data_IF_926324841623
#
_entry.id   IF_926324841623
#
_cell.length_a   1.000
_cell.length_b   1.000
_cell.length_c   1.000
_cell.angle_alpha   90.00
_cell.angle_beta   90.00
_cell.angle_gamma   90.00
#
_symmetry.space_group_name_H-M   'P 1'
#
loop_
_entity.id
_entity.type
_entity.pdbx_description
1 polymer ?
#
# COMPACT_ATOMS: atom_id res chain seq x y z
N UNK A 1 -24.94 0.64 -18.20
CA UNK A 1 -24.88 0.11 -16.60
C UNK A 1 -23.89 1.83 -16.21
N UNK A 2 -24.76 2.91 -16.19
CA UNK A 2 -23.63 3.40 -16.03
C UNK A 2 -23.41 4.15 -14.42
N UNK A 3 -22.56 4.30 -14.44
CA UNK A 3 -21.17 4.19 -13.29
C UNK A 3 -21.48 6.11 -12.90
N UNK A 4 -22.54 5.62 -12.11
CA UNK A 4 -22.28 7.28 -10.95
C UNK A 4 -20.94 7.06 -10.62
N UNK A 5 -20.11 8.19 -10.46
CA UNK A 5 -18.86 8.64 -9.64
C UNK A 5 -19.48 9.62 -9.17
N UNK A 6 -19.93 9.54 -7.84
CA UNK A 6 -19.92 10.42 -6.96
C UNK A 6 -18.42 11.12 -6.22
N UNK A 7 -18.55 12.27 -6.43
CA UNK A 7 -17.19 13.61 -6.03
C UNK A 7 -17.73 13.06 -4.57
N UNK A 8 -16.61 12.77 -4.05
CA UNK A 8 -17.03 12.57 -2.30
C UNK A 8 -15.76 13.72 -1.62
N UNK A 9 -16.45 14.49 -1.17
CA UNK A 9 -15.74 15.46 -0.24
C UNK A 9 -14.84 14.43 0.61
N UNK A 10 -13.57 15.02 0.09
CA UNK A 10 -11.80 14.82 1.28
C UNK A 10 -12.35 13.87 2.53
N UNK A 11 -12.84 14.63 3.16
CA UNK A 11 -13.52 14.44 4.80
C UNK A 11 -14.35 12.99 4.83
N UNK A 12 -15.08 12.82 3.82
CA UNK A 12 -16.14 11.63 3.60
C UNK A 12 -15.11 10.48 3.34
N UNK A 13 -14.63 10.88 2.21
CA UNK A 13 -13.24 9.55 1.66
C UNK A 13 -12.50 9.16 3.02
N UNK A 14 -12.23 10.29 3.73
CA UNK A 14 -11.62 9.53 5.09
C UNK A 14 -12.42 9.30 6.43
N UNK A 15 -13.52 9.46 6.20
CA UNK A 15 -14.61 8.52 7.01
C UNK A 15 -14.77 7.25 6.96
N UNK A 16 -15.19 7.01 5.66
CA UNK A 16 -15.20 6.17 4.71
C UNK A 16 -13.99 5.03 4.90
N UNK A 17 -12.85 5.39 4.25
CA UNK A 17 -11.96 4.64 4.82
C UNK A 17 -11.66 4.24 6.16
N UNK A 18 -11.99 4.99 7.32
CA UNK A 18 -11.78 4.83 8.35
C UNK A 18 -12.81 3.57 8.94
N UNK A 19 -14.15 3.56 8.63
CA UNK A 19 -15.29 3.15 9.02
C UNK A 19 -15.40 1.57 8.54
N UNK A 20 -15.01 1.96 6.93
CA UNK A 20 -15.33 0.63 6.21
C UNK A 20 -14.24 -1.09 7.29
N UNK A 21 -15.15 -1.64 6.80
CA UNK A 21 -15.14 -3.31 7.17
C UNK A 21 -14.12 -4.34 6.20
N UNK A 22 -14.28 -3.51 4.90
CA UNK A 22 -14.05 -4.05 3.94
C UNK A 22 -12.88 -3.54 3.12
N UNK A 23 -12.54 -4.01 1.51
CA UNK A 23 -11.70 -3.26 0.52
C UNK A 23 -12.22 -2.12 0.48
N UNK A 24 -11.52 -0.90 0.54
CA UNK A 24 -12.29 0.41 -0.05
C UNK A 24 -11.01 0.87 -1.10
N UNK A 25 -11.41 0.79 -3.01
CA UNK A 25 -10.85 1.71 -3.60
C UNK A 25 -10.83 3.31 -3.34
N UNK A 26 -10.21 3.69 -3.30
CA UNK A 26 -10.16 4.90 -3.37
C UNK A 26 -9.14 5.63 -4.64
N UNK A 27 -9.93 5.83 -5.48
CA UNK A 27 -9.75 6.39 -7.23
C UNK A 27 -9.32 8.28 -6.92
N UNK A 28 -8.30 8.54 -6.90
CA UNK A 28 -7.64 9.64 -7.44
C UNK A 28 -7.76 10.15 -9.49
N UNK A 29 -8.76 10.85 -9.10
CA UNK A 29 -8.62 11.50 -10.75
C UNK A 29 -7.93 12.87 -10.52
N UNK A 30 -7.46 13.26 -12.26
CA UNK A 30 -7.09 14.45 -12.39
C UNK A 30 -8.06 15.28 -12.85
N UNK A 31 -9.09 15.21 -12.38
CA UNK A 31 -10.12 15.70 -13.25
C UNK A 31 -10.64 16.17 -14.74
N UNK A 32 -9.82 15.88 -15.34
CA UNK A 32 -10.01 15.77 -16.86
C UNK A 32 -10.23 14.53 -17.49
N UNK A 33 -9.87 13.18 -16.55
CA UNK A 33 -10.04 11.38 -16.95
C UNK A 33 -11.08 10.67 -16.91
N UNK A 34 -12.12 11.36 -18.24
CA UNK A 34 -13.23 9.84 -17.71
C UNK A 34 -12.69 8.69 -18.35
N UNK A 35 -11.49 8.33 -18.01
CA UNK A 35 -11.00 6.90 -18.56
C UNK A 35 -10.23 6.64 -17.28
N UNK A 36 -10.32 5.97 -16.45
CA UNK A 36 -10.04 5.13 -15.75
C UNK A 36 -10.14 4.23 -16.14
N UNK A 37 -8.85 3.59 -17.47
CA UNK A 37 -9.04 2.55 -18.05
C UNK A 37 -8.75 1.18 -17.40
N UNK A 38 -9.84 0.63 -16.73
CA UNK A 38 -10.11 -0.75 -16.01
C UNK A 38 -8.92 -1.70 -16.09
N UNK A 39 -8.03 -1.71 -17.40
CA UNK A 39 -6.88 -3.10 -17.23
C UNK A 39 -5.89 -2.41 -16.95
N UNK A 40 -5.41 -1.07 -16.68
CA UNK A 40 -4.09 0.05 -16.46
C UNK A 40 -4.11 -0.09 -15.07
N UNK A 41 -5.07 -0.07 -14.31
CA UNK A 41 -5.80 -0.14 -12.82
C UNK A 41 -4.31 -1.02 -12.00
N UNK A 42 -4.46 -2.08 -11.93
CA UNK A 42 -3.71 -2.80 -11.01
C UNK A 42 -2.18 -3.06 -12.17
N UNK A 43 -1.60 -2.86 -13.15
CA UNK A 43 -0.42 -2.95 -13.75
C UNK A 43 0.88 -2.79 -13.43
N UNK A 44 0.85 -2.11 -12.44
CA UNK A 44 2.18 -1.81 -11.09
C UNK A 44 1.33 -1.25 -9.94
N UNK A 45 1.91 -2.46 -9.03
CA UNK A 45 1.33 -2.06 -7.87
C UNK A 45 2.59 -1.22 -6.93
N UNK A 46 2.51 -0.52 -6.21
CA UNK A 46 3.20 -0.29 -4.57
C UNK A 46 2.69 -0.97 -3.61
N UNK A 47 3.43 -1.53 -2.59
CA UNK A 47 2.48 -2.36 -1.52
C UNK A 47 4.24 -1.72 -0.33
N UNK A 48 3.22 -0.99 0.49
CA UNK A 48 3.77 -0.79 1.64
C UNK A 48 3.43 -1.63 3.20
N UNK A 49 4.81 -1.82 3.24
CA UNK A 49 4.80 -3.02 4.35
C UNK A 49 5.62 -2.47 5.58
N UNK A 50 5.57 -2.84 6.43
CA UNK A 50 6.27 -3.01 8.15
C UNK A 50 6.17 -4.24 8.79
N UNK A 51 6.37 -5.28 7.63
CA UNK A 51 6.60 -6.29 8.24
C UNK A 51 5.25 -7.27 8.85
N UNK A 52 4.60 -6.43 9.48
CA UNK A 52 3.47 -7.71 10.04
C UNK A 52 3.09 -8.24 9.56
N UNK A 53 1.95 -9.27 10.20
CA UNK A 53 1.00 -9.75 10.03
C UNK A 53 0.11 -9.45 9.11
N UNK A 54 -0.41 -8.18 9.29
CA UNK A 54 -1.28 -7.54 9.29
C UNK A 54 -1.06 -6.71 7.26
N UNK A 55 0.32 -6.01 7.40
CA UNK A 55 0.53 -5.82 5.71
C UNK A 55 1.07 -6.78 5.11
N UNK A 56 0.75 -8.18 5.44
CA UNK A 56 0.68 -9.44 4.53
C UNK A 56 -0.15 -9.74 4.17
N UNK A 57 -1.17 -9.40 4.17
CA UNK A 57 -2.62 -9.56 3.41
C UNK A 57 -2.72 -8.86 2.36
N UNK A 58 -1.68 -7.82 1.88
CA UNK A 58 -1.82 -7.37 0.70
C UNK A 58 -1.25 -8.15 -0.58
N UNK A 59 -0.01 -8.97 0.18
CA UNK A 59 0.57 -10.00 -0.71
C UNK A 59 -0.18 -11.53 -0.70
N UNK A 60 -1.73 -11.98 -0.38
CA UNK A 60 -2.76 -12.69 -0.57
C UNK A 60 -3.49 -12.07 -1.65
N UNK A 61 -3.84 -10.68 -1.44
CA UNK A 61 -4.38 -9.93 -2.54
C UNK A 61 -4.27 -10.48 -4.05
N UNK A 62 -2.81 -10.03 -4.38
CA UNK A 62 -1.82 -9.99 -5.39
C UNK A 62 -1.34 -11.37 -5.92
N UNK A 63 -1.60 -12.33 -5.20
CA UNK A 63 -1.39 -13.62 -5.51
C UNK A 63 -3.09 -14.24 -6.01
N UNK A 64 -3.91 -13.49 -5.25
CA UNK A 64 -5.24 -14.02 -6.37
C UNK A 64 -5.31 -12.76 -7.20
N UNK A 65 -5.23 -12.02 -7.81
CA UNK A 65 -5.03 -11.08 -8.61
C UNK A 65 -3.55 -10.96 -9.59
N UNK A 66 -2.55 -12.30 -9.54
CA UNK A 66 -1.31 -12.52 -10.16
C UNK A 66 -1.98 -12.26 -11.75
N UNK A 67 -3.16 -12.83 -12.37
CA UNK A 67 -3.06 -12.67 -13.84
C UNK A 67 -3.49 -11.31 -14.15
N UNK A 68 -4.00 -10.23 -13.45
CA UNK A 68 -3.87 -9.10 -13.87
C UNK A 68 -2.91 -8.19 -13.35
N UNK A 69 -1.64 -8.38 -12.40
CA UNK A 69 -0.73 -7.46 -11.91
C UNK A 69 0.44 -7.81 -12.81
N UNK A 70 0.90 -6.71 -13.59
CA UNK A 70 2.57 -7.38 -13.86
C UNK A 70 3.98 -6.92 -13.62
N UNK A 71 3.63 -5.88 -12.45
CA UNK A 71 4.88 -5.80 -11.67
C UNK A 71 4.10 -5.61 -9.83
N UNK A 72 5.22 -5.28 -9.16
CA UNK A 72 4.97 -5.10 -7.70
C UNK A 72 6.43 -4.55 -7.84
N UNK A 73 6.25 -3.09 -6.65
CA UNK A 73 7.22 -2.53 -5.87
C UNK A 73 6.97 -2.29 -4.32
N UNK A 74 7.73 -3.29 -3.88
CA UNK A 74 7.77 -3.25 -2.33
C UNK A 74 8.40 -1.69 -1.42
N UNK A 75 7.96 -1.35 -1.02
CA UNK A 75 8.42 -0.44 0.21
C UNK A 75 8.10 -0.49 1.65
N UNK A 76 9.54 -0.01 2.03
CA UNK A 76 9.35 -0.07 3.45
C UNK A 76 10.61 0.97 4.39
N UNK A 77 10.16 1.76 4.83
CA UNK A 77 10.56 2.71 5.60
C UNK A 77 10.59 2.76 7.11
N UNK A 78 11.93 3.09 7.66
CA UNK A 78 12.89 2.92 8.84
C UNK A 78 12.30 4.49 9.48
N UNK A 79 11.35 4.45 10.71
CA UNK A 79 10.84 5.43 10.81
C UNK A 79 11.82 6.34 11.71
N UNK A 80 12.00 4.71 12.67
CA UNK A 80 12.83 5.24 14.04
C UNK A 80 13.82 4.41 14.29
N UNK A 81 15.67 5.13 14.61
CA UNK A 81 16.34 4.00 15.05
C UNK A 81 16.98 4.98 16.12
N UNK A 82 18.18 3.78 17.24
CA UNK A 82 18.26 4.34 18.46
C UNK A 82 19.92 5.48 17.55
N UNK A 83 20.57 4.80 16.81
CA UNK A 83 21.81 5.22 16.51
C UNK A 83 22.32 5.07 14.90
N UNK A 84 23.18 5.27 14.76
CA UNK A 84 23.46 4.59 13.45
C UNK A 84 23.91 3.13 13.32
N UNK A 85 24.21 2.92 14.16
CA UNK A 85 24.12 1.29 13.81
C UNK A 85 23.39 0.44 14.17
N UNK A 86 22.26 0.71 14.68
CA UNK A 86 21.04 0.10 14.99
C UNK A 86 19.89 0.84 13.51
N UNK A 87 20.10 1.44 13.31
CA UNK A 87 19.78 1.97 11.86
C UNK A 87 20.37 1.25 10.34
N UNK A 88 21.45 1.30 10.69
CA UNK A 88 21.73 0.31 9.42
C UNK A 88 21.54 -1.25 9.69
N UNK A 89 21.20 -1.65 11.08
CA UNK A 89 21.06 -3.19 11.13
C UNK A 89 19.54 -3.35 10.81
N UNK A 90 18.88 -2.37 11.14
CA UNK A 90 17.67 -2.31 10.54
C UNK A 90 17.05 -2.44 9.06
N UNK A 91 18.16 -1.44 8.11
CA UNK A 91 18.45 -1.42 6.71
C UNK A 91 18.31 -2.85 6.05
N UNK A 92 19.71 -3.40 6.56
CA UNK A 92 20.01 -4.55 6.26
C UNK A 92 18.80 -5.82 6.52
N UNK A 93 18.55 -5.86 7.93
CA UNK A 93 17.41 -6.38 8.20
C UNK A 93 16.09 -6.19 7.20
N UNK A 94 15.68 -5.30 7.24
CA UNK A 94 15.02 -5.52 5.62
C UNK A 94 14.85 -5.00 4.69
N UNK A 95 16.25 -4.98 4.06
CA UNK A 95 16.67 -5.52 2.86
C UNK A 95 17.00 -7.02 2.32
N UNK A 96 17.02 -7.80 3.42
CA UNK A 96 17.03 -9.30 3.02
C UNK A 96 15.65 -9.61 3.42
N UNK A 97 14.71 -9.24 4.31
CA UNK A 97 13.07 -9.66 3.94
C UNK A 97 12.11 -8.66 2.71
N UNK A 98 12.55 -8.03 1.95
CA UNK A 98 12.45 -7.61 0.29
C UNK A 98 12.58 -8.46 -0.45
N UNK A 99 14.10 -9.40 -0.06
CA UNK A 99 14.22 -10.10 -1.15
C UNK A 99 13.68 -10.70 -1.62
N UNK A 100 13.52 -11.74 -0.06
CA UNK A 100 12.52 -12.88 0.09
C UNK A 100 11.25 -12.50 -0.51
N UNK A 101 10.50 -11.03 -0.06
CA UNK A 101 9.18 -10.61 -0.83
C UNK A 101 9.76 -10.97 -2.82
N UNK A 102 10.38 -10.53 -3.25
CA UNK A 102 10.77 -10.35 -4.44
C UNK A 102 11.05 -11.58 -4.85
N UNK A 103 11.74 -12.35 -4.70
CA UNK A 103 11.78 -14.49 -4.66
C UNK A 103 10.27 -14.58 -4.28
N UNK A 104 9.43 -14.44 -3.92
CA UNK A 104 8.13 -14.67 -3.78
C UNK A 104 7.79 -14.56 -4.83
N UNK A 105 7.28 -13.39 -5.37
CA UNK A 105 6.43 -12.68 -6.64
C UNK A 105 7.53 -13.10 -8.12
N UNK A 106 8.43 -13.89 -7.83
CA UNK A 106 9.17 -14.48 -8.75
C UNK A 106 8.36 -15.78 -9.17
N UNK A 107 8.68 -16.47 -8.00
CA UNK A 107 7.29 -17.74 -8.27
C UNK A 107 6.08 -18.02 -8.82
N UNK A 108 5.51 -16.87 -8.59
CA UNK A 108 4.01 -16.62 -9.52
C UNK A 108 4.20 -15.94 -10.71
N UNK A 109 5.46 -16.18 -11.12
CA UNK A 109 5.65 -15.22 -12.48
C UNK A 109 5.27 -13.59 -12.27
N UNK A 110 5.37 -12.77 -11.33
CA UNK A 110 5.30 -11.45 -11.54
C UNK A 110 6.55 -10.32 -11.33
N UNK A 111 6.60 -9.50 -11.79
CA UNK A 111 8.12 -8.50 -11.53
C UNK A 111 7.55 -7.95 -10.13
N UNK A 112 8.97 -8.13 -9.75
CA UNK A 112 8.76 -7.03 -8.54
C UNK A 112 10.45 -6.68 -8.07
N UNK A 113 9.84 -5.84 -7.46
CA UNK A 113 11.13 -4.72 -6.82
C UNK A 113 10.62 -4.40 -5.43
N UNK A 114 12.10 -4.05 -4.88
CA UNK A 114 11.85 -2.96 -3.60
C UNK A 114 12.40 -2.07 -3.50
N UNK A 115 12.32 -0.86 -2.59
CA UNK A 115 12.80 0.44 -2.01
C UNK A 115 12.74 -0.04 -0.68
N UNK A 116 13.97 0.57 0.17
CA UNK A 116 14.21 0.75 1.93
C UNK A 116 15.07 2.12 1.48
N UNK A 117 14.32 2.55 3.07
CA UNK A 117 14.80 4.43 3.11
C UNK A 117 14.58 4.41 4.58
N UNK A 118 15.07 5.38 5.13
CA UNK A 118 14.65 6.34 6.15
C UNK A 118 14.10 7.45 6.10
N UNK A 119 13.19 7.51 7.25
CA UNK A 119 12.39 9.08 7.31
C UNK A 119 11.14 8.21 7.88
N UNK A 120 10.07 9.71 6.84
CA UNK A 120 8.51 9.86 6.99
C UNK A 120 8.33 8.36 6.10
N UNK A 121 7.48 7.83 6.34
CA UNK A 121 7.10 6.51 5.59
C UNK A 121 6.06 7.84 4.73
N UNK A 122 4.83 7.91 4.95
CA UNK A 122 3.27 8.15 4.82
C UNK A 122 4.49 9.15 3.49
N UNK A 123 5.73 10.21 3.75
CA UNK A 123 6.03 11.07 2.64
C UNK A 123 6.85 9.91 1.95
N UNK A 124 7.52 9.45 2.11
CA UNK A 124 8.16 8.40 0.94
C UNK A 124 7.74 7.41 -0.17
N UNK A 125 6.65 7.38 1.06
CA UNK A 125 5.64 6.09 0.00
C UNK A 125 4.61 7.31 -1.09
N UNK A 126 4.15 8.23 -0.81
CA UNK A 126 3.93 9.19 -1.45
C UNK A 126 5.12 9.78 -3.18
N UNK A 127 5.97 9.55 -2.42
CA UNK A 127 6.88 10.28 -3.64
C UNK A 127 7.43 9.39 -4.46
N UNK A 128 7.40 7.67 -3.66
CA UNK A 128 7.75 6.98 -4.90
C UNK A 128 6.93 6.53 -5.18
N UNK A 129 6.03 6.27 -5.16
CA UNK A 129 4.47 6.00 -5.67
C UNK A 129 4.46 7.10 -7.22
N UNK A 130 5.10 8.34 -7.25
CA UNK A 130 5.04 8.98 -8.29
C UNK A 130 6.70 8.70 -9.16
N UNK A 131 7.46 8.49 -8.67
CA UNK A 131 8.89 8.57 -9.43
C UNK A 131 8.88 7.25 -9.80
N UNK A 132 8.50 6.23 -9.47
CA UNK A 132 7.86 4.53 -9.65
C UNK A 132 6.33 4.57 -10.73
N UNK A 133 6.21 5.60 -10.99
CA UNK A 133 4.74 5.55 -11.45
C UNK A 133 3.52 4.94 -11.71
N UNK A 134 3.57 4.27 -10.16
CA UNK A 134 2.59 2.94 -9.82
C UNK A 134 1.29 3.23 -10.51
N UNK A 135 0.34 2.37 -10.61
CA UNK A 135 -0.71 2.71 -11.08
C UNK A 135 -1.55 2.47 -9.67
N UNK A 136 -1.12 2.12 -8.91
CA UNK A 136 -2.07 2.37 -7.48
C UNK A 136 -0.99 1.71 -6.38
N UNK A 137 -1.41 2.44 -5.06
CA UNK A 137 -1.01 1.74 -3.79
C UNK A 137 -1.96 1.08 -3.23
N UNK A 138 -1.33 -0.25 -3.03
CA UNK A 138 -2.13 -0.98 -2.01
C UNK A 138 -1.95 -1.37 -0.55
N UNK A 139 -2.75 -0.88 0.39
CA UNK A 139 -1.97 -1.35 1.76
C UNK A 139 -2.85 -1.00 2.27
N UNK A 140 -2.50 -1.95 4.31
CA UNK A 140 -3.59 -2.07 4.92
C UNK A 140 -3.71 -0.31 5.37
N UNK A 141 -5.02 -0.30 6.50
CA UNK A 141 -5.25 0.65 6.99
C UNK A 141 -4.42 0.59 8.37
N UNK A 142 -4.04 -0.58 8.94
CA UNK A 142 -3.35 -0.28 10.04
C UNK A 142 -2.10 -1.51 9.89
N UNK A 143 -0.86 -0.98 10.59
CA UNK A 143 0.15 -1.92 10.75
C UNK A 143 0.63 -2.33 12.18
N UNK A 144 1.90 -2.68 12.65
CA UNK A 144 2.24 -2.94 13.79
C UNK A 144 1.90 -2.57 14.92
N UNK A 145 1.61 -1.17 14.86
CA UNK A 145 1.74 -0.38 15.66
C UNK A 145 0.37 0.14 16.28
N UNK A 146 -0.62 -0.73 16.32
CA UNK A 146 -2.03 -0.48 16.96
C UNK A 146 -2.02 -0.22 18.04
N UNK A 147 -2.82 0.72 18.74
CA UNK A 147 -3.46 0.83 19.79
C UNK A 147 -5.06 0.47 19.79
N UNK A 148 -5.16 -0.50 20.50
CA UNK A 148 -6.79 -0.89 20.72
C UNK A 148 -7.68 0.08 20.72
N UNK A 149 -8.54 -0.08 19.51
CA UNK A 149 -10.17 1.35 19.25
C UNK A 149 -9.13 2.26 18.14
N UNK A 150 -7.87 2.13 17.36
CA UNK A 150 -7.78 2.68 16.51
C UNK A 150 -8.39 2.11 14.86
N UNK A 151 -8.64 3.21 14.10
CA UNK A 151 -9.83 2.19 13.18
C UNK A 151 -8.63 2.52 11.89
N UNK A 152 -7.60 3.60 11.86
CA UNK A 152 -6.88 4.05 10.90
C UNK A 152 -5.14 4.05 11.06
N UNK A 153 -4.18 3.39 11.06
CA UNK A 153 -3.12 4.14 11.27
C UNK A 153 -2.33 4.94 10.50
N UNK A 154 -1.76 5.96 11.58
CA UNK A 154 -1.28 7.24 10.84
C UNK A 154 -0.16 7.24 9.24
N UNK A 155 0.42 6.67 9.09
CA UNK A 155 0.78 6.00 7.73
C UNK A 155 -0.40 6.03 7.00
N UNK A 156 -1.33 5.20 7.14
CA UNK A 156 -2.27 5.05 6.06
C UNK A 156 -3.15 6.16 5.77
N UNK A 157 -3.06 6.76 6.87
CA UNK A 157 -4.20 8.17 6.71
C UNK A 157 -3.58 9.33 6.07
N UNK A 158 -2.58 9.39 6.43
CA UNK A 158 -1.68 10.26 5.61
C UNK A 158 -1.24 9.83 4.27
N UNK A 159 -0.79 9.12 4.09
CA UNK A 159 -0.92 8.33 2.73
C UNK A 159 -2.24 8.79 1.58
N UNK A 160 -3.66 8.29 2.39
CA UNK A 160 -4.63 8.50 1.48
C UNK A 160 -4.72 10.16 1.39
N UNK A 161 -4.72 10.82 2.53
CA UNK A 161 -4.96 12.32 2.01
C UNK A 161 -4.15 12.78 1.11
N UNK A 162 -2.78 12.48 0.92
CA UNK A 162 -1.74 13.12 0.11
C UNK A 162 -1.35 12.52 -1.23
N UNK A 163 -1.38 11.22 -1.06
CA UNK A 163 -1.14 10.27 -2.51
C UNK A 163 -2.00 11.20 -3.82
N UNK A 164 -1.41 11.40 -4.35
CA UNK A 164 -2.20 11.36 -6.31
C UNK A 164 -2.19 10.20 -6.73
N UNK A 165 -1.95 9.26 -6.49
CA UNK A 165 -2.06 8.22 -6.71
C UNK A 165 -3.10 7.11 -6.21
N UNK A 166 -4.12 6.28 -6.81
CA UNK A 166 -5.49 5.63 -6.81
C UNK A 166 -5.13 4.91 -5.53
N UNK A 167 -6.11 4.22 -4.51
CA UNK A 167 -5.40 3.63 -3.44
C UNK A 167 -6.11 2.83 -3.13
N UNK A 168 -5.67 0.89 -2.96
CA UNK A 168 -6.52 0.30 -2.78
C UNK A 168 -6.61 0.28 -1.03
N UNK A 169 -6.94 0.24 -0.26
CA UNK A 169 -7.08 0.40 1.12
C UNK A 169 -7.60 -1.50 1.78
N UNK A 170 -7.03 -1.96 2.43
CA UNK A 170 -7.43 -3.40 2.91
C UNK A 170 -7.93 -3.06 4.41
N UNK A 171 -8.62 -3.81 5.01
CA UNK A 171 -8.82 -4.28 6.22
C UNK A 171 -7.90 -4.77 6.69
N UNK A 172 -7.52 -4.77 8.20
CA UNK A 172 -5.97 -5.73 8.82
C UNK A 172 -6.99 -6.89 9.16
N UNK A 173 -7.92 -7.45 9.19
CA UNK A 173 -8.99 -7.82 9.78
C UNK A 173 -9.77 -9.26 9.29
N UNK A 174 -8.93 -9.63 8.24
CA UNK A 174 -9.51 -10.60 7.31
C UNK A 174 -8.43 -11.80 7.21
N UNK A 175 -8.18 -12.23 8.40
CA UNK A 175 -7.48 -13.58 8.80
C UNK A 175 -7.94 -14.57 9.92
N UNK A 176 -9.14 -14.38 9.89
CA UNK A 176 -9.69 -15.56 10.76
C UNK A 176 -9.78 -16.60 9.74
N UNK A 177 -9.28 -17.34 9.49
CA UNK A 177 -9.51 -18.65 9.03
C UNK A 177 -10.23 -19.70 10.18
N UNK A 178 -11.28 -19.88 9.57
CA UNK A 178 -12.01 -21.05 10.51
C UNK A 178 -11.25 -22.00 9.27
#
# INVERSE_FOLDING_TARGET
>A
MERAFLEVPCWATFDLARSSKRPLFVAKTDGDSDNIADDDMLRKLMIPTDFSKKSLVALNLIRSLREHVAEVVFVHVVERSRNQSDLESKLLNAESRMEELVAEMKLFGIKASYLVDKGAASKKICRWAEEENVSMIAMTKTGAGLVKGLVMGATAQNVTLNSERSLLLLPADEVSND
#
